data_IF_509109639689
#
_entry.id   IF_509109639689
#
_cell.length_a   1.000
_cell.length_b   1.000
_cell.length_c   1.000
_cell.angle_alpha   90.00
_cell.angle_beta   90.00
_cell.angle_gamma   90.00
#
_symmetry.space_group_name_H-M   'P 1'
#
loop_
_entity.id
_entity.type
_entity.pdbx_description
1 polymer ?
#
# COMPACT_ATOMS: atom_id res chain seq x y z
N UNK A 1 18.22 -1.55 -14.13
CA UNK A 1 17.46 -2.33 -13.58
C UNK A 1 16.55 -1.79 -11.95
N UNK A 2 15.57 -1.54 -11.93
CA UNK A 2 14.75 -1.24 -11.18
C UNK A 2 14.46 -2.82 -10.10
N UNK A 3 15.48 -2.88 -8.91
CA UNK A 3 15.05 -4.11 -8.30
C UNK A 3 13.90 -3.84 -7.66
N UNK A 4 12.63 -4.43 -7.80
CA UNK A 4 11.44 -4.76 -6.96
C UNK A 4 11.88 -5.60 -5.50
N UNK A 5 11.23 -4.93 -4.62
CA UNK A 5 11.43 -5.47 -3.33
C UNK A 5 10.17 -5.85 -2.85
N UNK A 6 9.64 -6.89 -2.28
CA UNK A 6 8.82 -7.45 -1.81
C UNK A 6 8.84 -7.52 -0.30
N UNK A 7 7.44 -6.78 0.54
CA UNK A 7 7.52 -6.36 1.80
C UNK A 7 5.97 -7.31 2.44
N UNK A 8 5.59 -8.53 3.54
CA UNK A 8 4.68 -8.81 3.87
C UNK A 8 4.19 -8.14 5.30
N UNK A 9 3.43 -7.40 5.12
CA UNK A 9 2.92 -6.57 6.68
C UNK A 9 1.57 -6.68 6.52
N UNK A 10 1.30 -7.53 7.95
CA UNK A 10 -0.27 -7.21 8.25
C UNK A 10 -1.14 -7.84 7.42
N UNK A 11 -0.56 -9.04 6.86
CA UNK A 11 -0.81 -9.81 6.08
C UNK A 11 -1.26 -9.46 4.45
N UNK A 12 -0.79 -8.48 4.66
CA UNK A 12 -0.78 -8.17 3.20
C UNK A 12 0.84 -7.83 2.09
N UNK A 13 0.68 -8.19 0.81
CA UNK A 13 1.93 -8.24 0.02
C UNK A 13 2.23 -6.98 -0.71
N UNK A 14 3.14 -6.48 -0.23
CA UNK A 14 3.42 -4.95 -0.52
C UNK A 14 4.61 -4.90 -1.88
N UNK A 15 4.46 -4.47 -3.24
CA UNK A 15 5.70 -4.25 -3.71
C UNK A 15 6.37 -2.73 -3.64
N UNK A 16 7.33 -3.29 -3.45
CA UNK A 16 8.07 -1.73 -3.61
C UNK A 16 9.19 -1.40 -4.70
N UNK A 17 9.28 -0.23 -5.28
CA UNK A 17 10.20 -0.65 -6.38
C UNK A 17 12.01 -0.49 -6.04
N UNK A 18 12.32 0.08 -4.55
CA UNK A 18 13.33 -0.07 -4.40
C UNK A 18 13.47 -0.75 -2.76
N UNK A 19 14.47 -0.90 -2.30
CA UNK A 19 15.03 -1.36 -0.94
C UNK A 19 14.30 0.02 0.18
N UNK A 20 13.22 -0.46 0.65
CA UNK A 20 12.58 0.34 1.92
C UNK A 20 13.36 0.52 2.83
N UNK A 21 13.39 1.82 3.27
CA UNK A 21 14.28 1.84 4.54
C UNK A 21 13.16 1.43 6.07
N UNK A 22 13.89 1.54 7.09
CA UNK A 22 12.95 0.92 8.19
C UNK A 22 11.83 2.16 8.71
N UNK A 23 12.21 3.30 8.82
CA UNK A 23 11.20 3.90 8.43
C UNK A 23 10.04 4.09 7.57
N UNK A 24 10.37 3.85 6.48
CA UNK A 24 9.27 3.70 5.14
C UNK A 24 8.49 1.96 5.61
N UNK A 25 9.54 1.07 6.56
CA UNK A 25 8.52 -0.09 6.48
C UNK A 25 7.18 -0.12 8.15
N UNK A 26 7.89 1.07 8.60
CA UNK A 26 7.14 1.38 10.29
C UNK A 26 6.21 2.04 9.76
N UNK A 27 5.98 2.94 8.83
CA UNK A 27 4.72 3.64 7.90
C UNK A 27 4.01 2.68 7.16
N UNK A 28 4.41 1.97 6.64
CA UNK A 28 3.95 0.56 5.83
C UNK A 28 2.89 -0.42 6.64
N UNK A 29 3.09 -0.19 7.90
CA UNK A 29 2.86 -1.14 8.74
C UNK A 29 1.42 -0.44 9.76
N UNK A 30 1.92 0.50 10.11
CA UNK A 30 0.81 1.85 10.31
C UNK A 30 -0.47 1.86 9.74
N UNK A 31 -0.09 2.30 8.13
CA UNK A 31 -0.56 1.90 7.29
C UNK A 31 -1.90 0.96 7.07
N UNK A 32 -1.44 -0.13 6.89
CA UNK A 32 -1.90 -1.58 7.02
C UNK A 32 -3.18 -1.61 8.36
N UNK A 33 -2.42 -1.99 8.93
CA UNK A 33 -2.88 -1.68 10.26
C UNK A 33 -4.05 -0.35 10.49
N UNK A 34 -4.05 0.66 10.41
CA UNK A 34 -5.16 1.66 10.09
C UNK A 34 -6.20 1.31 9.38
N UNK A 35 -5.95 0.38 7.67
CA UNK A 35 -6.91 0.28 6.86
C UNK A 35 -7.41 -0.93 7.36
N UNK A 36 -6.84 -1.40 7.82
CA UNK A 36 -7.26 -3.13 8.90
C UNK A 36 -8.46 -2.93 9.84
N UNK A 37 -8.13 -1.86 10.45
CA UNK A 37 -9.09 -1.53 11.63
C UNK A 37 -10.27 -0.45 11.15
N UNK A 38 -9.87 -0.47 9.99
CA UNK A 38 -11.26 0.91 9.13
C UNK A 38 -10.84 2.09 10.29
N UNK A 39 -9.87 2.76 10.62
CA UNK A 39 -9.00 3.80 11.18
C UNK A 39 -8.44 4.57 10.56
N UNK A 40 -8.64 6.05 11.31
CA UNK A 40 -7.75 7.11 10.88
C UNK A 40 -6.44 6.78 11.58
N UNK A 41 -5.30 7.08 11.06
CA UNK A 41 -3.99 6.96 11.30
C UNK A 41 -2.88 7.90 11.37
N UNK A 42 -2.63 8.65 12.11
CA UNK A 42 -1.66 9.97 12.28
C UNK A 42 -0.34 9.46 11.93
N UNK A 43 0.27 9.53 10.78
CA UNK A 43 1.94 9.19 10.40
C UNK A 43 2.85 10.59 10.25
N UNK A 44 3.26 10.24 11.29
CA UNK A 44 4.35 10.87 11.56
C UNK A 44 6.02 10.42 10.76
N UNK A 45 6.39 11.26 9.79
CA UNK A 45 7.82 10.36 9.10
C UNK A 45 8.85 11.49 8.84
N UNK A 46 10.07 11.57 8.89
CA UNK A 46 11.06 12.42 9.07
C UNK A 46 10.92 12.71 7.27
N UNK A 47 11.16 14.33 6.80
CA UNK A 47 11.07 14.77 5.48
C UNK A 47 11.72 14.27 4.68
N UNK A 48 11.52 13.96 3.76
CA UNK A 48 12.60 13.32 2.19
C UNK A 48 12.53 11.61 2.50
N UNK A 49 11.96 10.73 2.94
CA UNK A 49 11.70 9.80 2.74
C UNK A 49 10.76 8.51 1.60
N UNK A 50 10.60 9.33 0.79
CA UNK A 50 9.79 8.87 -0.49
C UNK A 50 8.23 8.33 0.12
N UNK A 51 7.34 9.24 1.56
CA UNK A 51 5.79 8.75 2.03
C UNK A 51 4.90 8.27 1.06
N UNK A 52 4.84 9.29 0.03
CA UNK A 52 4.03 9.14 -1.11
C UNK A 52 4.06 7.69 -1.75
N UNK A 53 4.87 7.29 -1.79
CA UNK A 53 5.28 5.91 -2.63
C UNK A 53 4.95 5.03 -1.91
N UNK A 54 5.61 5.11 0.07
CA UNK A 54 5.34 4.13 0.62
C UNK A 54 3.35 4.01 1.15
N UNK A 55 2.71 5.00 0.87
CA UNK A 55 1.78 5.11 0.96
C UNK A 55 1.07 4.40 -0.09
N UNK A 56 0.95 5.14 -1.32
CA UNK A 56 0.20 4.45 -2.83
C UNK A 56 0.52 3.03 -2.58
N UNK A 57 2.09 2.43 -2.66
CA UNK A 57 1.90 0.94 -2.61
C UNK A 57 1.44 0.44 -1.34
N UNK A 58 1.48 0.37 -0.55
CA UNK A 58 0.00 -0.05 0.69
C UNK A 58 -0.53 0.08 0.72
N UNK A 59 -1.41 1.00 0.17
CA UNK A 59 -2.76 1.23 0.07
C UNK A 59 -3.65 0.02 -1.32
N UNK A 60 -2.55 0.37 -2.04
CA UNK A 60 -3.00 -0.43 -3.96
C UNK A 60 -2.83 -1.80 -3.22
N UNK A 61 -1.76 -2.44 -2.62
CA UNK A 61 -1.53 -3.75 -2.31
C UNK A 61 -2.65 -4.15 -0.78
N UNK A 62 -2.79 -3.34 -0.21
CA UNK A 62 -3.92 -3.75 0.89
C UNK A 62 -5.55 -3.70 -0.54
N UNK A 63 -6.01 -2.43 -0.88
CA UNK A 63 -6.88 -3.11 -1.93
C UNK A 63 -6.80 -4.31 -2.60
N UNK A 64 -5.58 -4.83 -3.26
CA UNK A 64 -5.65 -5.66 -3.91
C UNK A 64 -5.66 -7.16 -2.82
N UNK A 65 -5.45 -7.31 -1.91
CA UNK A 65 -5.55 -8.07 -1.20
C UNK A 65 -6.82 -8.19 -0.73
N UNK A 66 -8.16 -7.37 -0.69
CA UNK A 66 -8.95 -7.67 -0.65
C UNK A 66 -9.47 -8.28 -1.89
N UNK A 67 -9.32 -7.17 -2.95
CA UNK A 67 -9.65 -7.84 -4.43
C UNK A 67 -9.72 -9.33 -4.39
N UNK A 68 -8.29 -10.16 -4.01
CA UNK A 68 -8.35 -11.42 -4.46
C UNK A 68 -9.50 -12.22 -3.99
N UNK A 69 -10.03 -11.72 -3.14
CA UNK A 69 -11.47 -12.46 -2.62
C UNK A 69 -12.64 -12.16 -3.55
N UNK A 70 -12.67 -11.11 -4.22
CA UNK A 70 -13.71 -10.90 -5.29
C UNK A 70 -13.45 -10.50 -6.73
N UNK A 71 -13.30 -11.75 -7.77
CA UNK A 71 -12.90 -11.28 -9.15
C UNK A 71 -13.68 -9.88 -9.44
N UNK A 72 -12.62 -8.75 -9.42
CA UNK A 72 -12.82 -7.54 -10.58
C UNK A 72 -13.47 -7.87 -11.50
N UNK A 73 -14.86 -7.60 -11.51
CA UNK A 73 -15.61 -7.48 -13.09
C UNK A 73 -14.14 -6.13 -13.12
N UNK A 74 -14.26 -6.19 -14.55
CA UNK A 74 -13.34 -5.15 -15.26
C UNK A 74 -14.47 -3.85 -15.33
N UNK A 75 -14.00 -2.85 -14.65
CA UNK A 75 -14.33 -1.60 -14.58
C UNK A 75 -14.79 -1.19 -15.83
N UNK A 76 -16.00 -1.82 -16.38
CA UNK A 76 -16.43 -1.02 -17.69
C UNK A 76 -16.10 0.87 -17.11
N UNK A 77 -15.54 1.35 -17.91
CA UNK A 77 -15.60 3.02 -17.94
C UNK A 77 -17.37 2.98 -18.29
N UNK A 78 -17.49 3.73 -16.76
CA UNK A 78 -18.69 4.76 -17.24
C UNK A 78 -18.46 5.98 -18.43
N UNK A 79 -18.55 5.51 -19.65
CA UNK A 79 -18.90 6.68 -20.46
C UNK A 79 -20.36 6.06 -21.03
N UNK A 80 -21.10 6.58 -20.10
CA UNK A 80 -22.53 6.74 -20.62
C UNK A 80 -22.99 8.38 -19.59
N UNK A 81 -23.41 9.19 -20.28
CA UNK A 81 -23.71 10.05 -21.56
C UNK A 81 -22.80 10.89 -22.24
#
# INVERSE_FOLDING_TARGET
MSSRAEYIIGGVKIHFPCKAYPSQLAMMNSIVRGLNSRQHCLLESPTGSGKSLALLCSALAWQQSLSVQTPVLPIKRLNTF
#
